data_IF_044045412386
#
_entry.id   IF_044045412386
#
_cell.length_a   1.000
_cell.length_b   1.000
_cell.length_c   1.000
_cell.angle_alpha   90.00
_cell.angle_beta   90.00
_cell.angle_gamma   90.00
#
_symmetry.space_group_name_H-M   'P 1'
#
loop_
_entity.id
_entity.type
_entity.pdbx_description
1 polymer ?
#
# COMPACT_ATOMS: atom_id res chain seq x y z
N UNK A 1 -19.30 -14.33 12.43
CA UNK A 1 -18.03 -15.05 12.03
C UNK A 1 -18.49 -16.56 12.03
N UNK A 2 -19.23 -17.30 13.02
CA UNK A 2 -18.76 -18.73 12.31
C UNK A 2 -20.02 -19.33 11.22
N UNK A 3 -21.13 -18.18 11.10
CA UNK A 3 -21.83 -18.32 10.11
C UNK A 3 -21.29 -17.78 8.85
N UNK A 4 -20.77 -16.87 8.65
CA UNK A 4 -19.51 -16.62 7.23
C UNK A 4 -18.75 -17.77 7.16
N UNK A 5 -18.37 -18.13 8.01
CA UNK A 5 -17.13 -19.80 7.88
C UNK A 5 -18.01 -20.57 7.04
N UNK A 6 -19.59 -20.78 7.73
CA UNK A 6 -19.77 -22.13 6.89
C UNK A 6 -20.56 -21.92 5.68
N UNK A 7 -20.74 -20.45 5.62
CA UNK A 7 -21.30 -20.23 3.83
C UNK A 7 -19.85 -20.30 2.98
N UNK A 8 -19.07 -19.94 3.01
CA UNK A 8 -17.35 -19.68 2.41
C UNK A 8 -17.50 -21.41 2.19
N UNK A 9 -17.51 -22.06 3.19
CA UNK A 9 -17.43 -23.89 3.18
C UNK A 9 -18.59 -24.12 1.80
N UNK A 10 -19.84 -23.70 2.08
CA UNK A 10 -20.87 -23.84 1.48
C UNK A 10 -20.32 -23.59 0.14
N UNK A 11 -20.29 -22.25 -0.26
CA UNK A 11 -20.06 -21.66 -1.50
C UNK A 11 -18.75 -22.59 -2.70
N UNK A 12 -17.56 -22.81 -1.54
CA UNK A 12 -16.16 -23.62 -2.11
C UNK A 12 -17.28 -25.17 -2.57
N UNK A 13 -18.42 -25.59 -2.00
CA UNK A 13 -18.63 -26.44 -2.63
C UNK A 13 -19.53 -26.59 -3.95
N UNK A 14 -20.04 -25.25 -3.81
CA UNK A 14 -20.91 -24.61 -5.09
C UNK A 14 -19.62 -24.77 -6.38
N UNK A 15 -18.77 -23.84 -6.01
CA UNK A 15 -17.44 -23.64 -7.18
C UNK A 15 -16.70 -24.95 -7.57
N UNK A 16 -16.06 -25.70 -6.92
CA UNK A 16 -15.97 -26.87 -7.16
C UNK A 16 -14.51 -27.22 -7.88
N UNK A 17 -14.28 -25.98 -7.83
CA UNK A 17 -12.29 -26.28 -7.94
C UNK A 17 -11.44 -24.94 -7.07
N UNK A 18 -10.31 -24.99 -7.43
CA UNK A 18 -9.20 -23.91 -5.93
C UNK A 18 -9.84 -22.65 -6.84
N UNK A 19 -9.41 -21.76 -5.77
CA UNK A 19 -9.88 -19.91 -5.87
C UNK A 19 -8.42 -19.39 -5.46
N UNK A 20 -7.92 -18.78 -6.60
CA UNK A 20 -6.68 -17.43 -6.36
C UNK A 20 -7.31 -15.95 -5.62
N UNK A 21 -7.27 -15.87 -4.59
CA UNK A 21 -7.45 -14.36 -4.10
C UNK A 21 -6.44 -14.04 -3.76
N UNK A 22 -6.21 -12.49 -4.22
CA UNK A 22 -4.97 -11.85 -3.80
C UNK A 22 -5.47 -10.45 -3.14
N UNK A 23 -4.44 -10.07 -1.49
CA UNK A 23 -4.41 -8.82 -1.21
C UNK A 23 -3.23 -8.20 -1.68
N UNK A 24 -4.07 -6.65 -2.05
CA UNK A 24 -2.45 -5.67 -2.12
C UNK A 24 -2.16 -4.97 -0.93
N UNK A 25 -2.10 -5.34 0.58
CA UNK A 25 -2.35 -4.35 1.38
C UNK A 25 -1.67 -5.16 2.44
N UNK A 26 -0.01 -4.54 2.62
CA UNK A 26 0.55 -5.13 4.08
C UNK A 26 -0.13 -5.24 5.47
N UNK A 27 -1.04 -4.25 5.72
CA UNK A 27 -1.83 -4.72 6.98
C UNK A 27 -3.26 -6.17 6.68
N UNK A 28 -3.27 -6.12 5.27
CA UNK A 28 -4.06 -6.86 5.16
C UNK A 28 -3.49 -8.47 5.33
N UNK A 29 -1.76 -8.52 5.06
CA UNK A 29 -1.01 -9.61 5.05
C UNK A 29 -0.34 -9.93 6.46
N UNK A 30 -0.62 -8.63 7.45
CA UNK A 30 -0.70 -8.83 8.70
C UNK A 30 -1.91 -9.43 9.70
N UNK A 31 -2.90 -8.79 9.01
CA UNK A 31 -3.75 -9.53 9.55
C UNK A 31 -4.13 -10.91 9.69
N UNK A 32 -3.99 -11.45 7.98
CA UNK A 32 -4.39 -12.39 7.73
C UNK A 32 -3.97 -13.74 8.67
N UNK A 33 -2.43 -13.02 8.59
CA UNK A 33 -1.67 -14.25 9.58
C UNK A 33 -1.79 -13.99 11.19
N UNK A 34 -2.33 -12.81 11.66
CA UNK A 34 -2.45 -12.72 13.13
C UNK A 34 -3.23 -13.44 13.44
N UNK A 35 -4.23 -13.32 12.63
CA UNK A 35 -5.91 -13.95 13.44
C UNK A 35 -6.12 -15.20 12.84
N UNK A 36 -5.27 -15.88 11.82
CA UNK A 36 -4.91 -17.11 11.64
C UNK A 36 -6.23 -17.40 10.46
N UNK A 37 -6.87 -16.86 9.74
CA UNK A 37 -7.33 -16.95 8.36
C UNK A 37 -7.48 -17.71 7.46
N UNK A 38 -6.22 -18.10 7.16
CA UNK A 38 -5.43 -19.61 6.61
C UNK A 38 -6.49 -20.80 7.29
N UNK A 39 -6.55 -21.18 8.97
CA UNK A 39 -6.45 -22.07 9.14
C UNK A 39 -8.21 -22.34 9.57
N UNK A 40 -9.23 -21.51 9.13
CA UNK A 40 -10.24 -21.40 9.24
C UNK A 40 -11.00 -21.24 8.42
N UNK A 41 -10.92 -20.92 6.64
CA UNK A 41 -11.07 -21.23 5.81
C UNK A 41 -10.73 -22.76 4.92
N UNK A 42 -11.86 -23.24 3.60
CA UNK A 42 -10.78 -24.23 2.95
C UNK A 42 -9.70 -23.92 2.22
N UNK A 43 -9.01 -24.71 1.94
CA UNK A 43 -7.70 -25.02 1.68
C UNK A 43 -7.43 -24.77 -0.15
N UNK A 44 -8.71 -25.12 -0.55
CA UNK A 44 -8.83 -24.69 -1.90
C UNK A 44 -8.53 -23.06 -1.84
N UNK A 45 -9.13 -22.40 -1.08
CA UNK A 45 -9.16 -20.80 -1.24
C UNK A 45 -7.24 -20.80 -0.82
N UNK A 46 -6.66 -20.32 -1.89
CA UNK A 46 -5.33 -19.90 -1.89
C UNK A 46 -5.32 -18.12 -1.97
N UNK A 47 -4.63 -17.66 -0.84
CA UNK A 47 -4.58 -16.16 -0.47
C UNK A 47 -3.30 -15.87 -1.25
N UNK A 48 -2.93 -14.96 -1.75
CA UNK A 48 -1.89 -14.57 -2.82
C UNK A 48 -1.40 -12.92 -1.57
N UNK A 49 -0.22 -12.91 -1.69
CA UNK A 49 0.42 -11.40 -1.42
C UNK A 49 0.49 -10.61 -2.22
N UNK A 50 0.29 -9.62 -2.89
CA UNK A 50 0.59 -8.62 -3.50
C UNK A 50 1.38 -7.78 -3.14
N UNK A 51 1.99 -6.63 -4.12
CA UNK A 51 2.70 -5.46 -3.76
C UNK A 51 1.84 -4.56 -2.93
N UNK A 52 1.88 -4.54 -1.99
CA UNK A 52 0.94 -3.78 -0.67
C UNK A 52 2.07 -3.32 0.08
N UNK A 53 3.49 -3.27 0.22
CA UNK A 53 4.13 -2.16 0.66
C UNK A 53 4.98 -1.05 -0.18
N UNK A 54 4.46 0.12 0.44
CA UNK A 54 5.35 1.01 -0.79
C UNK A 54 6.36 1.17 -0.47
N UNK A 55 7.19 0.63 0.76
CA UNK A 55 8.78 0.98 1.10
C UNK A 55 9.41 -0.43 0.51
N UNK A 56 8.93 -1.63 -0.07
CA UNK A 56 9.22 -2.54 -0.35
C UNK A 56 9.33 -2.48 -1.88
N UNK A 57 8.32 -1.41 -2.06
CA UNK A 57 8.11 -1.52 -4.05
C UNK A 57 9.36 -0.39 -4.28
N UNK A 58 9.72 0.36 -3.67
CA UNK A 58 10.75 1.52 -4.00
C UNK A 58 11.69 0.99 -4.77
N UNK A 59 12.02 1.82 -6.34
CA UNK A 59 12.56 1.08 -6.81
C UNK A 59 14.74 1.33 -6.45
N UNK A 60 14.91 0.48 -6.56
CA UNK A 60 16.90 0.73 -6.43
C UNK A 60 17.02 2.01 -6.73
N UNK A 61 17.24 2.56 -7.94
CA UNK A 61 17.72 4.30 -8.16
C UNK A 61 16.74 5.01 -7.73
N UNK A 62 15.61 4.89 -6.94
CA UNK A 62 15.11 5.59 -6.18
C UNK A 62 16.28 6.02 -4.60
N UNK A 63 16.45 4.70 -4.01
CA UNK A 63 17.35 4.92 -2.71
C UNK A 63 18.65 5.23 -3.14
N UNK A 64 18.77 4.90 -4.16
CA UNK A 64 20.46 5.64 -4.81
C UNK A 64 20.33 7.05 -4.66
N UNK A 65 19.41 7.83 -5.40
CA UNK A 65 19.07 9.37 -5.60
C UNK A 65 18.99 9.43 -3.98
N UNK A 66 17.95 9.26 -3.34
CA UNK A 66 18.35 9.43 -1.60
C UNK A 66 19.72 9.79 -1.38
N UNK A 67 20.15 8.41 -1.38
CA UNK A 67 21.68 8.26 -0.62
C UNK A 67 22.38 9.54 -0.99
N UNK A 68 22.43 9.64 -2.92
CA UNK A 68 23.16 10.86 -2.99
C UNK A 68 23.04 12.08 -2.45
N UNK A 69 21.43 12.74 -2.20
CA UNK A 69 21.42 13.88 -2.07
C UNK A 69 21.40 14.01 -0.63
N UNK A 70 21.62 12.97 0.56
CA UNK A 70 21.87 13.11 2.26
C UNK A 70 23.39 13.41 1.99
N UNK A 71 24.26 12.92 1.71
CA UNK A 71 25.90 13.08 1.28
C UNK A 71 26.19 14.56 0.77
N UNK A 72 25.22 15.28 -0.23
CA UNK A 72 25.56 16.25 -0.79
C UNK A 72 25.89 17.39 0.56
N UNK A 73 26.95 18.33 0.60
CA UNK A 73 27.09 19.46 1.80
C UNK A 73 25.85 20.50 1.61
N UNK A 74 25.37 21.00 2.70
CA UNK A 74 24.12 21.64 2.48
C UNK A 74 22.77 21.38 2.67
N UNK A 75 22.28 19.70 2.42
CA UNK A 75 21.41 19.07 2.52
C UNK A 75 21.19 17.91 3.89
N UNK A 76 19.88 18.26 4.32
CA UNK A 76 19.38 17.07 5.25
C UNK A 76 18.62 16.38 4.70
N UNK A 77 18.75 14.90 4.77
CA UNK A 77 17.17 14.33 3.67
C UNK A 77 16.55 13.94 4.99
N UNK A 78 15.26 14.18 4.98
CA UNK A 78 14.57 13.26 5.64
C UNK A 78 13.72 12.05 5.56
N UNK A 79 13.36 11.28 6.15
CA UNK A 79 12.71 9.79 5.88
C UNK A 79 12.05 9.30 7.28
N UNK A 80 10.95 8.23 6.41
CA UNK A 80 10.53 7.65 7.47
C UNK A 80 11.20 6.20 8.01
N UNK A 81 11.12 5.95 9.10
CA UNK A 81 12.30 4.87 9.69
C UNK A 81 12.52 3.22 9.04
N UNK A 82 11.38 2.79 8.21
CA UNK A 82 11.36 1.61 7.54
C UNK A 82 12.40 1.64 6.50
N UNK A 83 12.29 3.10 5.79
CA UNK A 83 13.17 3.20 4.15
C UNK A 83 14.33 3.52 4.95
N UNK A 84 15.47 3.37 5.83
CA UNK A 84 16.62 3.39 6.41
C UNK A 84 16.90 1.91 6.03
N UNK A 85 16.26 1.18 6.15
CA UNK A 85 17.06 -0.33 5.57
C UNK A 85 17.13 -0.80 4.64
N UNK A 86 16.54 -0.35 3.69
CA UNK A 86 16.00 -0.40 2.18
C UNK A 86 17.28 -0.61 1.18
N UNK A 87 17.70 -1.45 0.76
CA UNK A 87 19.19 -1.90 -0.46
C UNK A 87 18.53 -0.48 -1.30
N UNK A 88 19.69 0.26 -1.97
CA UNK A 88 19.86 0.91 -2.83
C UNK A 88 20.74 -0.45 -3.54
N UNK A 89 21.66 0.28 -4.81
CA UNK A 89 22.69 -0.30 -5.69
C UNK A 89 23.40 -0.43 -4.80
N UNK A 90 24.39 -1.69 -5.15
CA UNK A 90 25.73 -2.05 -3.93
C UNK A 90 25.57 -2.86 -2.76
N UNK A 91 24.61 -3.19 -2.54
CA UNK A 91 23.45 -3.28 -1.08
C UNK A 91 24.02 -2.09 0.13
N UNK A 92 24.07 -0.59 0.02
CA UNK A 92 24.04 0.19 0.37
C UNK A 92 22.91 1.08 0.40
N UNK A 93 22.55 1.42 2.11
CA UNK A 93 21.25 1.83 2.17
C UNK A 93 21.78 3.39 3.09
N UNK A 94 20.33 4.07 3.44
CA UNK A 94 20.41 4.76 3.85
C UNK A 94 21.04 5.05 5.56
N UNK A 95 20.74 4.11 6.19
CA UNK A 95 21.38 3.55 7.53
C UNK A 95 22.80 3.17 7.53
N UNK A 96 23.93 3.07 6.14
CA UNK A 96 25.16 2.71 5.87
C UNK A 96 25.33 4.30 5.39
N UNK A 97 24.88 4.96 4.96
CA UNK A 97 25.24 6.44 4.06
C UNK A 97 25.52 7.20 5.66
N UNK A 98 24.15 6.99 6.57
CA UNK A 98 24.27 7.58 7.62
C UNK A 98 25.89 7.81 8.68
N UNK A 99 25.51 5.99 8.94
CA UNK A 99 26.92 5.68 8.95
C UNK A 99 28.75 6.05 8.46
N UNK A 100 28.31 6.51 7.49
CA UNK A 100 29.21 6.89 6.54
C UNK A 100 29.49 8.77 6.79
N UNK A 101 28.96 9.09 7.68
CA UNK A 101 28.60 10.56 7.82
C UNK A 101 27.75 11.46 7.43
N UNK A 102 26.70 10.75 6.50
CA UNK A 102 25.93 11.88 6.03
C UNK A 102 24.55 11.90 6.88
N UNK A 103 24.28 13.16 5.96
CA UNK A 103 23.34 13.81 7.21
C UNK A 103 21.95 13.60 6.72
N UNK A 104 21.20 12.42 7.55
CA UNK A 104 19.61 12.17 7.66
C UNK A 104 19.14 11.96 8.69
N UNK A 105 18.03 12.60 8.65
CA UNK A 105 16.80 12.50 10.01
C UNK A 105 15.55 11.89 9.87
N UNK A 106 15.38 10.88 10.73
CA UNK A 106 14.42 10.23 10.82
C UNK A 106 13.00 10.70 11.23
N UNK A 107 11.71 10.84 10.48
CA UNK A 107 10.66 11.73 10.65
C UNK A 107 9.36 10.57 11.18
N UNK A 108 8.46 10.84 11.46
CA UNK A 108 7.23 9.92 11.68
C UNK A 108 6.12 10.64 10.99
N UNK A 109 6.39 12.09 10.55
CA UNK A 109 5.70 12.59 9.72
C UNK A 109 6.07 13.69 8.80
N UNK A 110 5.76 13.75 7.43
CA UNK A 110 6.11 15.12 6.85
C UNK A 110 6.56 16.47 6.89
N UNK A 111 5.49 16.64 8.49
CA UNK A 111 5.41 17.71 9.20
C UNK A 111 6.90 18.23 10.07
N UNK A 112 7.22 16.88 10.57
CA UNK A 112 8.30 16.88 11.09
C UNK A 112 9.44 16.95 10.05
N UNK A 113 9.51 16.82 9.14
CA UNK A 113 10.55 17.35 8.10
C UNK A 113 10.34 18.80 7.91
N UNK A 114 9.29 19.50 7.50
CA UNK A 114 8.93 20.87 7.55
C UNK A 114 9.44 21.50 9.03
N UNK A 115 9.57 21.12 10.01
CA UNK A 115 9.91 21.37 11.44
C UNK A 115 11.93 22.24 11.43
N UNK A 116 12.24 20.56 10.66
CA UNK A 116 13.53 20.55 10.55
C UNK A 116 13.91 21.75 9.47
N UNK A 117 13.81 21.86 8.47
CA UNK A 117 13.33 23.14 7.38
C UNK A 117 13.21 24.30 7.83
N UNK A 118 12.39 24.75 8.86
CA UNK A 118 12.11 25.76 9.56
C UNK A 118 13.28 25.98 10.66
N UNK A 119 13.99 25.33 11.19
CA UNK A 119 15.22 24.94 12.56
C UNK A 119 16.70 25.18 11.48
N UNK A 120 16.69 24.68 10.26
CA UNK A 120 17.79 25.09 9.49
C UNK A 120 17.90 25.62 7.91
N UNK A 121 18.11 27.04 8.62
CA UNK A 121 17.29 27.73 7.38
C UNK A 121 18.63 28.10 6.17
N UNK A 122 19.94 27.89 6.54
CA UNK A 122 20.94 27.20 5.59
C UNK A 122 21.18 26.29 5.06
N UNK A 123 19.99 25.35 5.40
CA UNK A 123 20.49 23.70 5.11
C UNK A 123 19.10 23.87 4.39
N UNK A 124 18.93 22.93 2.99
CA UNK A 124 18.03 22.36 1.88
C UNK A 124 17.57 21.69 2.25
N UNK A 125 16.62 20.61 3.06
CA UNK A 125 15.99 19.61 3.75
C UNK A 125 14.98 18.92 2.80
N UNK A 126 15.47 17.62 2.13
CA UNK A 126 14.34 17.04 1.41
C UNK A 126 13.89 16.12 2.08
N UNK A 127 12.30 15.80 1.83
CA UNK A 127 12.09 14.58 2.26
C UNK A 127 11.53 13.50 1.39
N UNK A 128 12.46 12.26 1.87
CA UNK A 128 11.80 11.15 0.79
C UNK A 128 10.83 10.52 1.13
N UNK A 129 9.51 10.76 0.17
CA UNK A 129 8.47 10.95 0.33
C UNK A 129 7.51 9.39 -0.75
N UNK A 130 7.85 8.55 0.05
CA UNK A 130 7.29 7.64 0.00
C UNK A 130 6.24 7.20 0.50
N UNK A 131 5.37 5.88 -0.39
CA UNK A 131 4.12 6.00 0.12
C UNK A 131 2.91 5.80 -1.13
N UNK A 132 1.90 5.23 -0.79
CA UNK A 132 0.63 5.03 -1.57
C UNK A 132 -0.02 6.16 -1.44
N UNK A 133 -1.62 6.16 -2.12
CA UNK A 133 -2.48 6.94 -1.86
C UNK A 133 -3.05 7.30 -0.56
N UNK A 134 -2.79 6.85 0.84
CA UNK A 134 -2.75 6.96 1.77
C UNK A 134 -1.97 7.65 2.56
N UNK A 135 -0.78 7.91 1.90
CA UNK A 135 0.58 9.27 2.41
C UNK A 135 0.47 10.74 1.64
N UNK A 136 0.02 10.63 0.63
CA UNK A 136 0.07 11.40 -0.58
C UNK A 136 -0.41 12.66 0.02
N UNK A 137 -2.10 12.57 0.36
CA UNK A 137 -2.70 13.56 0.75
C UNK A 137 -1.77 14.74 1.98
N UNK A 138 -0.93 13.82 3.43
CA UNK A 138 -0.51 14.44 4.03
C UNK A 138 0.54 15.17 3.82
N UNK A 139 1.74 14.79 3.09
CA UNK A 139 2.59 15.20 2.30
C UNK A 139 2.36 15.93 1.27
N UNK A 140 1.60 16.58 0.48
CA UNK A 140 0.74 17.32 0.31
C UNK A 140 -0.01 18.54 0.85
N UNK A 141 -0.04 18.69 1.91
CA UNK A 141 -1.09 19.30 3.08
C UNK A 141 0.79 20.02 3.60
N UNK A 142 1.77 19.24 3.72
CA UNK A 142 2.82 19.47 4.37
C UNK A 142 3.26 20.88 3.01
N UNK A 143 3.09 20.30 2.32
CA UNK A 143 3.97 21.28 1.20
C UNK A 143 3.40 22.64 1.17
N UNK A 144 1.92 22.81 0.92
CA UNK A 144 1.43 23.71 1.26
C UNK A 144 0.93 24.79 2.26
N UNK A 145 1.64 23.80 3.45
CA UNK A 145 1.75 24.49 4.99
C UNK A 145 3.17 25.39 4.26
N UNK A 146 4.03 24.74 3.90
CA UNK A 146 5.23 25.10 3.44
C UNK A 146 5.24 26.34 2.96
N UNK A 147 4.72 26.43 1.66
CA UNK A 147 4.24 27.18 0.64
C UNK A 147 4.12 28.78 1.40
N UNK A 148 2.55 28.67 2.01
CA UNK A 148 2.03 29.91 2.77
C UNK A 148 2.86 30.59 4.27
N UNK A 149 3.53 29.39 4.85
CA UNK A 149 4.34 30.21 5.70
C UNK A 149 6.03 30.75 4.68
N UNK A 150 5.91 30.56 3.50
CA UNK A 150 6.90 31.63 2.94
C UNK A 150 8.60 30.65 3.07
N UNK A 151 8.20 29.24 3.60
CA UNK A 151 9.91 28.35 3.72
C UNK A 151 10.03 27.88 2.52
N UNK A 152 11.12 28.26 2.05
CA UNK A 152 11.93 28.09 0.89
C UNK A 152 13.26 27.30 0.71
N UNK A 153 13.38 26.53 1.75
CA UNK A 153 14.16 25.45 2.11
C UNK A 153 13.76 23.90 1.92
N UNK A 154 12.37 23.63 1.95
CA UNK A 154 11.61 22.34 2.21
C UNK A 154 11.51 22.04 0.76
N UNK A 155 11.76 20.60 0.54
CA UNK A 155 11.60 19.96 -0.70
C UNK A 155 11.24 18.17 -0.48
N UNK A 156 10.64 17.96 -1.34
CA UNK A 156 9.96 16.56 -1.67
C UNK A 156 11.15 15.79 -2.62
N UNK A 157 11.83 14.35 -2.55
CA UNK A 157 11.68 13.91 -3.54
C UNK A 157 10.54 12.62 -3.43
N UNK A 158 9.35 12.84 -4.58
CA UNK A 158 8.63 12.39 -4.73
C UNK A 158 8.58 10.87 -5.44
N UNK A 159 8.77 9.71 -4.39
CA UNK A 159 8.69 8.58 -4.68
C UNK A 159 7.41 7.53 -4.90
N UNK A 160 5.80 8.37 -4.51
CA UNK A 160 4.71 7.57 -4.39
C UNK A 160 4.94 6.73 -5.12
N UNK A 161 3.73 5.81 -5.26
CA UNK A 161 3.18 4.77 -5.76
C UNK A 161 1.69 4.79 -5.67
N UNK A 162 0.93 4.22 -7.29
CA UNK A 162 -0.43 4.18 -7.17
C UNK A 162 -0.39 2.90 -7.51
N UNK A 163 -1.90 2.50 -6.63
CA UNK A 163 -1.91 0.97 -6.42
C UNK A 163 -3.17 0.79 -7.49
N UNK A 164 -4.21 1.03 -8.38
CA UNK A 164 -4.62 0.92 -9.56
C UNK A 164 -4.01 0.25 -10.42
N UNK A 165 -2.55 0.93 -11.12
CA UNK A 165 -1.74 0.68 -12.28
C UNK A 165 -1.41 -0.38 -11.36
N UNK A 166 -0.47 -0.90 -9.96
CA UNK A 166 0.30 -1.76 -10.09
C UNK A 166 -1.16 -3.58 -10.15
N UNK A 167 -2.13 -2.48 -9.58
CA UNK A 167 -3.25 -4.17 -9.90
C UNK A 167 -3.55 -3.97 -11.42
N UNK A 168 -3.29 -3.44 -12.34
CA UNK A 168 -3.69 -3.76 -13.66
C UNK A 168 -2.36 -4.51 -14.20
N UNK A 169 -1.27 -4.06 -13.38
CA UNK A 169 0.24 -4.62 -14.01
C UNK A 169 0.02 -6.13 -13.51
N UNK A 170 -0.60 -6.55 -12.47
CA UNK A 170 -0.47 -8.04 -12.02
C UNK A 170 -1.94 -8.83 -12.47
N UNK A 171 -2.83 -8.00 -13.07
CA UNK A 171 -4.02 -9.00 -14.18
C UNK A 171 -3.50 -9.15 -15.23
N UNK A 172 -2.65 -8.15 -15.92
CA UNK A 172 -1.61 -8.99 -17.06
C UNK A 172 -0.94 -9.54 -16.93
N UNK A 173 -0.82 -10.27 -15.95
CA UNK A 173 0.75 -10.52 -15.58
C UNK A 173 0.19 -12.96 -16.07
N UNK A 174 0.43 -13.00 -17.36
CA UNK A 174 0.30 -14.06 -17.23
C UNK A 174 0.08 -15.99 -16.34
N UNK A 175 0.96 -15.53 -15.50
CA UNK A 175 1.32 -16.21 -14.44
C UNK A 175 0.81 -16.93 -13.31
N UNK A 176 -0.21 -15.21 -13.14
CA UNK A 176 -0.86 -15.18 -11.34
C UNK A 176 -1.82 -15.59 -11.38
N UNK A 177 -2.76 -16.17 -12.92
CA UNK A 177 -4.17 -16.30 -12.54
C UNK A 177 -5.12 -16.09 -11.12
N UNK A 178 -5.34 -15.11 -11.22
CA UNK A 178 -5.84 -14.12 -9.96
C UNK A 178 -7.59 -14.40 -10.05
N UNK A 179 -8.31 -15.03 -9.23
CA UNK A 179 -9.98 -14.99 -9.51
C UNK A 179 -10.71 -14.23 -8.83
N UNK A 180 -9.78 -13.21 -7.65
CA UNK A 180 -10.25 -11.76 -6.96
C UNK A 180 -9.26 -10.95 -6.37
N UNK A 181 -9.91 -9.97 -5.87
CA UNK A 181 -8.84 -9.02 -5.06
C UNK A 181 -9.78 -8.64 -4.27
N UNK A 182 -9.02 -8.92 -2.63
CA UNK A 182 -8.87 -7.93 -1.68
C UNK A 182 -8.56 -6.71 -1.59
N UNK A 183 -9.53 -5.59 -1.76
CA UNK A 183 -8.93 -4.81 -2.59
C UNK A 183 -8.65 -3.77 -0.84
N UNK A 184 -7.14 -2.70 -0.97
CA UNK A 184 -6.90 -1.94 0.40
C UNK A 184 -8.05 -0.77 0.93
N UNK A 185 -8.46 -1.07 1.93
CA UNK A 185 -9.83 0.14 2.49
C UNK A 185 -8.67 1.28 2.55
N UNK A 186 -7.38 1.48 3.33
CA UNK A 186 -6.96 2.76 3.65
C UNK A 186 -7.20 3.33 2.54
N UNK A 187 -6.34 2.82 1.09
CA UNK A 187 -6.11 3.42 0.36
C UNK A 187 -7.20 3.99 -0.74
N UNK A 188 -8.58 3.13 -0.35
CA UNK A 188 -10.12 3.22 -0.94
C UNK A 188 -10.53 4.54 -0.36
N UNK A 189 -10.39 4.83 1.11
CA UNK A 189 -10.76 5.74 1.81
C UNK A 189 -9.87 7.21 1.05
N UNK A 190 -9.42 7.29 0.22
CA UNK A 190 -8.61 8.27 -0.36
C UNK A 190 -9.23 8.61 -1.18
N UNK A 191 -9.51 7.10 -2.26
CA UNK A 191 -9.28 7.54 -3.78
C UNK A 191 -11.22 7.04 -4.43
N UNK A 192 -11.77 6.70 -2.76
CA UNK A 192 -13.32 5.63 -3.51
C UNK A 192 -12.66 4.28 -4.15
N UNK A 193 -14.17 3.87 -4.48
CA UNK A 193 -14.14 2.74 -5.03
C UNK A 193 -14.10 2.61 -6.62
N UNK A 194 -14.35 3.95 -7.50
CA UNK A 194 -14.24 4.33 -8.72
C UNK A 194 -13.04 3.99 -9.76
N UNK A 195 -12.04 4.63 -9.13
CA UNK A 195 -10.76 4.09 -10.00
C UNK A 195 -10.10 2.56 -9.72
N UNK A 196 -11.17 1.81 -9.26
CA UNK A 196 -10.54 -0.20 -9.21
C UNK A 196 -11.89 -0.31 -10.23
N UNK A 197 -13.13 0.44 -10.49
CA UNK A 197 -14.28 -0.03 -12.20
C UNK A 197 -13.90 -1.14 -13.00
N UNK A 198 -12.42 -0.42 -13.27
CA UNK A 198 -11.47 -1.46 -14.85
C UNK A 198 -11.55 -2.97 -14.42
N UNK A 199 -11.26 -3.16 -13.31
CA UNK A 199 -11.16 -4.06 -12.75
C UNK A 199 -12.32 -5.20 -13.27
N UNK A 200 -13.07 -4.82 -13.05
CA UNK A 200 -14.78 -5.57 -12.66
C UNK A 200 -15.28 -5.55 -14.01
N UNK A 201 -15.43 -4.37 -14.97
CA UNK A 201 -15.54 -3.72 -16.09
C UNK A 201 -14.85 -4.22 -17.96
N UNK A 202 -13.11 -3.81 -17.28
CA UNK A 202 -12.44 -4.80 -18.25
C UNK A 202 -11.74 -6.00 -17.92
N UNK A 203 -11.34 -6.43 -17.12
CA UNK A 203 -10.90 -8.07 -17.01
C UNK A 203 -11.90 -9.15 -16.16
N UNK A 204 -13.17 -8.57 -16.06
CA UNK A 204 -14.35 -9.65 -15.63
C UNK A 204 -13.64 -10.34 -14.19
N UNK A 205 -12.61 -9.52 -13.29
CA UNK A 205 -12.39 -9.83 -11.75
C UNK A 205 -13.18 -9.37 -10.81
N UNK A 206 -13.69 -10.37 -9.75
CA UNK A 206 -14.61 -9.83 -8.77
C UNK A 206 -13.53 -8.54 -7.94
N UNK A 207 -14.02 -7.87 -6.89
CA UNK A 207 -12.79 -7.82 -6.09
C UNK A 207 -14.10 -6.65 -4.87
N UNK A 208 -13.24 -6.81 -3.99
CA UNK A 208 -13.99 -6.30 -2.72
C UNK A 208 -12.91 -5.73 -1.84
N UNK A 209 -13.88 -4.39 -1.18
CA UNK A 209 -12.85 -3.13 -0.80
C UNK A 209 -12.76 -3.63 1.19
N UNK A 210 -12.08 -4.19 1.61
CA UNK A 210 -11.99 -4.53 2.76
C UNK A 210 -11.19 -3.48 4.26
N UNK A 211 -11.99 -3.69 5.11
CA UNK A 211 -11.49 -3.47 6.66
C UNK A 211 -10.35 -4.43 6.46
N UNK A 212 -10.20 -4.29 7.68
CA UNK A 212 -8.95 -4.76 8.46
C UNK A 212 -8.89 -6.16 9.63
N UNK A 213 -9.78 -6.34 10.10
CA UNK A 213 -10.66 -6.87 11.30
C UNK A 213 -10.97 -8.53 10.42
N UNK A 214 -10.49 -9.28 11.40
CA UNK A 214 -10.96 -10.66 10.94
C UNK A 214 -12.26 -10.55 10.18
N UNK A 215 -13.15 -10.44 10.92
CA UNK A 215 -14.81 -10.83 10.68
C UNK A 215 -15.02 -9.89 8.97
N UNK A 216 -14.38 -8.78 8.96
CA UNK A 216 -13.88 -7.81 7.65
C UNK A 216 -13.65 -8.73 6.21
N UNK A 217 -12.04 -9.58 6.84
CA UNK A 217 -11.48 -10.12 5.67
C UNK A 217 -12.84 -11.41 5.51
N UNK A 218 -13.03 -11.93 6.30
CA UNK A 218 -13.71 -13.36 6.53
C UNK A 218 -15.30 -12.72 5.31
N UNK A 219 -16.00 -11.56 5.84
CA UNK A 219 -16.82 -10.94 5.16
C UNK A 219 -16.72 -10.96 3.22
N UNK A 220 -15.57 -10.52 3.52
CA UNK A 220 -14.57 -10.17 2.28
C UNK A 220 -14.70 -10.98 1.40
N UNK A 221 -13.90 -12.43 1.62
CA UNK A 221 -14.17 -13.65 1.35
C UNK A 221 -15.16 -14.58 0.96
N UNK A 222 -16.06 -13.94 1.57
CA UNK A 222 -17.63 -14.58 0.98
C UNK A 222 -18.39 -14.09 0.01
N UNK A 223 -18.23 -12.44 0.16
CA UNK A 223 -18.64 -11.86 -0.62
C UNK A 223 -18.08 -12.30 -1.78
N UNK A 224 -16.63 -12.15 -2.72
CA UNK A 224 -16.01 -12.74 -4.00
C UNK A 224 -16.53 -14.27 -4.08
N UNK A 225 -16.74 -14.87 -2.94
CA UNK A 225 -16.51 -16.03 -3.41
C UNK A 225 -18.56 -16.29 -3.87
N UNK A 226 -19.35 -15.41 -3.55
CA UNK A 226 -20.37 -15.20 -3.86
C UNK A 226 -20.73 -14.71 -5.77
N UNK A 227 -19.66 -13.37 -5.59
CA UNK A 227 -19.53 -12.88 -6.97
C UNK A 227 -19.45 -14.38 -7.99
N UNK A 228 -18.12 -15.13 -7.45
CA UNK A 228 -17.18 -16.08 -8.32
C UNK A 228 -18.67 -16.82 -8.50
N UNK A 229 -19.33 -17.50 -7.75
CA UNK A 229 -20.70 -18.96 -7.28
C UNK A 229 -21.41 -18.40 -8.77
N UNK A 230 -21.85 -16.67 -8.46
CA UNK A 230 -23.17 -16.14 -9.51
C UNK A 230 -22.39 -15.88 -11.02
N UNK A 231 -21.47 -16.42 -10.80
CA UNK A 231 -20.74 -15.70 -12.09
C UNK A 231 -20.50 -14.09 -12.50
N UNK A 232 -20.61 -12.97 -11.77
CA UNK A 232 -20.39 -11.76 -11.58
C UNK A 232 -19.10 -11.19 -11.34
N UNK A 233 -18.69 -10.19 -11.67
CA UNK A 233 -17.65 -9.45 -11.36
C UNK A 233 -18.20 -7.64 -10.89
N UNK A 234 -17.91 -7.15 -9.73
CA UNK A 234 -18.15 -6.09 -9.33
C UNK A 234 -17.33 -5.80 -8.05
N UNK A 235 -16.75 -4.49 -8.13
CA UNK A 235 -16.21 -3.70 -6.93
C UNK A 235 -17.28 -3.74 -5.91
N UNK A 236 -17.61 -4.81 -4.86
CA UNK A 236 -18.33 -4.44 -3.60
C UNK A 236 -17.33 -3.05 -2.41
N UNK A 237 -18.20 -2.77 -1.87
CA UNK A 237 -17.73 -2.00 -0.32
C UNK A 237 -17.90 -3.16 0.71
N UNK A 238 -17.01 -3.66 1.38
CA UNK A 238 -17.49 -4.10 2.66
C UNK A 238 -16.87 -3.00 4.12
N UNK A 239 -15.98 -2.36 3.37
CA UNK A 239 -15.82 -1.20 4.33
C UNK A 239 -15.97 -0.01 4.32
N UNK A 240 -17.71 -0.34 4.30
CA UNK A 240 -18.98 1.09 3.72
C UNK A 240 -18.53 2.17 5.64
N UNK A 241 -18.24 1.89 6.32
CA UNK A 241 -18.08 3.16 7.36
C UNK A 241 -17.60 4.00 7.24
N UNK A 242 -15.88 3.57 6.05
CA UNK A 242 -15.28 4.83 6.05
C UNK A 242 -15.09 4.87 4.27
N UNK A 243 -15.13 3.78 3.39
CA UNK A 243 -14.67 3.79 1.77
C UNK A 243 -16.41 4.54 1.43
N UNK A 244 -16.37 5.21 0.63
CA UNK A 244 -17.52 5.95 -0.05
C UNK A 244 -17.55 5.54 -1.83
N UNK A 245 -18.65 5.29 -2.43
CA UNK A 245 -18.18 5.08 -3.95
C UNK A 245 -17.48 5.55 -4.93
#
# INVERSE_FOLDING_TARGET
MQKIIKKIHSLMKTINRPIKLMEVCGTHTVAIFRHGIRGVIPKEIILLSGPGCPVCVTPIKDVDIAIAISKKDGYILTTFGDMMRVPGSRKQSLFHAQAEGANISIVYSPMDALDIAIKNKDKKVVFFATGFETTSPSIAGTLYQAEHAGIKNFFIYSAHKVVPPALKALINSPDLKIDGFILPGHVSTIIGSKPYEFIATEYKIPSVITGFDAEDILTSIMMLLTQIAEGRAEIEIQYTSVVKP
#
